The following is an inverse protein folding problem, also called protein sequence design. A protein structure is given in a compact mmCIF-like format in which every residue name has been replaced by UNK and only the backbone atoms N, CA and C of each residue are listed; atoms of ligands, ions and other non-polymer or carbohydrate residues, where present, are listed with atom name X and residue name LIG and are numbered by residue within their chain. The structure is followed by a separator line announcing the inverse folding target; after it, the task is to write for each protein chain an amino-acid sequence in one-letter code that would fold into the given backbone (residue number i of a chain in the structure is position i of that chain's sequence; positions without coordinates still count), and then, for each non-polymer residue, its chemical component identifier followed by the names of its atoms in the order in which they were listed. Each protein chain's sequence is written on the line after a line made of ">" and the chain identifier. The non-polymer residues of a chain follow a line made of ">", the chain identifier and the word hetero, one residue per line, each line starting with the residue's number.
data_IF_926114523624
#
_entry.id   IF_926114523624
#
_cell.length_a   1.000
_cell.length_b   1.000
_cell.length_c   1.000
_cell.angle_alpha   90.00
_cell.angle_beta   90.00
_cell.angle_gamma   90.00
#
_symmetry.space_group_name_H-M   'P 1'
#
loop_
_entity.id
_entity.type
_entity.pdbx_description
1 polymer ?
#
# COMPACT_ATOMS: atom_id res chain seq x y z
N UNK A 1 7.97 25.56 8.97
CA UNK A 1 8.56 24.09 8.22
C UNK A 1 8.14 23.80 6.78
N UNK A 2 8.81 23.59 6.26
CA UNK A 2 8.74 22.58 4.87
C UNK A 2 8.64 20.92 5.01
N UNK A 3 7.24 20.61 4.68
CA UNK A 3 7.12 18.91 5.03
C UNK A 3 7.84 18.14 4.20
N UNK A 4 8.34 18.80 2.95
CA UNK A 4 8.49 18.72 1.74
C UNK A 4 10.24 18.14 1.94
N UNK A 5 10.74 18.96 2.86
CA UNK A 5 11.97 19.26 3.41
C UNK A 5 12.58 17.65 4.42
N UNK A 6 11.10 17.71 5.44
CA UNK A 6 11.58 16.67 6.32
C UNK A 6 11.46 15.37 6.03
N UNK A 7 10.40 14.87 4.66
CA UNK A 7 10.42 13.90 3.89
C UNK A 7 11.31 13.34 3.42
N UNK A 8 12.53 14.08 2.38
CA UNK A 8 13.14 14.23 1.65
C UNK A 8 14.72 13.92 2.31
N UNK A 9 14.91 14.37 3.76
CA UNK A 9 15.95 14.29 4.73
C UNK A 9 15.16 13.41 5.35
N UNK A 10 14.55 12.12 5.38
CA UNK A 10 13.89 10.81 5.81
C UNK A 10 13.82 11.20 7.58
N UNK A 11 13.52 12.44 7.61
CA UNK A 11 13.07 13.13 9.22
C UNK A 11 11.62 13.24 9.80
N UNK A 12 11.06 12.81 8.49
CA UNK A 12 9.45 12.84 8.76
C UNK A 12 9.35 11.00 7.94
N UNK A 13 8.76 10.27 9.05
CA UNK A 13 7.69 9.12 8.48
C UNK A 13 6.59 9.46 7.67
N UNK A 14 6.39 9.12 6.32
CA UNK A 14 5.07 9.23 5.50
C UNK A 14 4.30 7.29 6.36
N UNK A 15 3.18 8.24 6.58
CA UNK A 15 2.34 7.55 6.77
C UNK A 15 2.21 6.44 5.94
N UNK A 16 2.12 4.67 6.23
CA UNK A 16 1.99 4.06 5.58
C UNK A 16 0.98 3.36 5.46
N UNK A 17 -0.13 4.06 4.37
CA UNK A 17 -1.73 4.04 4.11
C UNK A 17 -1.47 2.52 2.91
N UNK A 18 -2.10 1.98 3.37
CA UNK A 18 -2.47 1.23 1.98
C UNK A 18 -1.73 -0.48 2.51
N UNK A 19 -0.83 -0.42 3.56
CA UNK A 19 -0.09 -1.36 4.34
C UNK A 19 -1.20 -2.91 4.59
N UNK A 20 -0.27 -3.75 3.71
CA UNK A 20 -1.23 -5.14 3.89
C UNK A 20 -0.56 -6.08 5.03
N UNK A 21 -1.50 -6.46 6.43
CA UNK A 21 -1.09 -6.77 7.46
C UNK A 21 -1.86 -7.95 7.82
N UNK A 22 -1.21 -9.50 8.18
CA UNK A 22 -1.80 -10.32 9.08
C UNK A 22 -3.03 -9.67 9.68
N UNK A 23 -4.23 -10.18 9.64
CA UNK A 23 -5.54 -10.20 10.08
C UNK A 23 -5.31 -11.18 11.34
N UNK A 24 -5.73 -10.63 12.86
CA UNK A 24 -6.23 -11.13 13.64
C UNK A 24 -7.40 -12.70 13.52
N UNK A 25 -8.44 -12.25 12.55
CA UNK A 25 -9.28 -13.48 12.71
C UNK A 25 -8.92 -14.46 11.63
N UNK A 26 -10.13 -15.23 11.81
CA UNK A 26 -10.12 -16.69 11.12
C UNK A 26 -10.08 -16.16 9.27
N UNK A 27 -10.64 -14.95 9.12
CA UNK A 27 -10.85 -14.89 7.17
C UNK A 27 -11.52 -13.54 7.50
N UNK A 28 -10.72 -12.28 6.50
CA UNK A 28 -9.58 -12.62 5.71
C UNK A 28 -8.45 -13.17 6.69
N UNK A 29 -7.04 -13.86 5.83
CA UNK A 29 -6.06 -13.79 6.30
C UNK A 29 -4.82 -12.91 6.63
N UNK A 30 -5.31 -11.79 5.73
CA UNK A 30 -4.41 -10.35 5.64
C UNK A 30 -5.50 -9.46 5.25
N UNK A 31 -5.38 -7.99 6.24
CA UNK A 31 -6.33 -6.60 5.83
C UNK A 31 -5.35 -5.48 5.24
N UNK A 32 -5.87 -4.48 4.99
CA UNK A 32 -5.45 -3.55 4.77
C UNK A 32 -5.37 -2.15 5.13
N UNK A 33 -4.60 -2.02 5.86
CA UNK A 33 -4.70 -0.77 7.24
C UNK A 33 -4.71 0.66 6.40
N UNK A 34 -4.93 1.94 7.64
CA UNK A 34 -4.97 3.29 7.27
C UNK A 34 -3.41 3.33 7.74
N UNK A 35 -3.14 4.71 8.22
CA UNK A 35 -2.16 5.86 8.60
C UNK A 35 -2.15 5.18 9.94
N UNK A 36 -2.74 4.89 10.92
CA UNK A 36 -3.56 5.02 12.37
C UNK A 36 -3.63 3.62 12.92
N UNK A 37 -2.99 2.10 12.07
CA UNK A 37 -3.42 0.82 11.66
C UNK A 37 -4.73 0.33 11.71
N UNK A 38 -5.96 1.37 11.89
CA UNK A 38 -7.21 0.72 11.61
C UNK A 38 -7.30 -0.30 10.56
N UNK A 39 -8.06 -1.17 10.26
CA UNK A 39 -8.74 -1.61 9.64
C UNK A 39 -9.57 -1.14 8.18
N UNK A 40 -9.14 -1.30 7.28
CA UNK A 40 -10.13 -0.30 5.81
C UNK A 40 -10.64 -1.40 4.69
N UNK A 41 -10.33 -2.28 4.65
CA UNK A 41 -10.64 -3.60 4.28
C UNK A 41 -9.58 -4.21 3.64
N UNK A 42 -10.56 -5.96 2.87
CA UNK A 42 -10.21 -6.91 2.46
C UNK A 42 -8.79 -7.00 1.91
N UNK A 43 -7.54 -7.30 2.40
CA UNK A 43 -6.44 -7.01 1.09
C UNK A 43 -7.23 -8.23 -0.31
N UNK A 44 -7.54 -8.55 -0.29
CA UNK A 44 -8.12 -9.36 -2.07
C UNK A 44 -9.01 -8.05 -2.59
N UNK A 45 -9.84 -7.03 -1.95
CA UNK A 45 -10.56 -6.25 -2.71
C UNK A 45 -9.51 -5.12 -2.83
N UNK A 46 -8.91 -4.35 -1.88
CA UNK A 46 -7.76 -3.45 -2.51
C UNK A 46 -6.92 -4.02 -3.01
N UNK A 47 -6.31 -5.20 -3.24
CA UNK A 47 -5.03 -5.66 -4.36
C UNK A 47 -5.57 -5.49 -6.15
N UNK A 48 -6.83 -6.06 -5.86
CA UNK A 48 -7.57 -5.95 -7.08
C UNK A 48 -7.85 -4.60 -7.78
N UNK A 49 -8.16 -3.95 -6.89
CA UNK A 49 -8.62 -2.56 -7.31
C UNK A 49 -7.00 -1.46 -7.35
N UNK A 50 -5.94 -1.79 -6.59
CA UNK A 50 -4.91 -1.43 -6.68
C UNK A 50 -4.33 -1.64 -7.84
N UNK A 51 -4.39 -3.52 -8.85
CA UNK A 51 -4.08 -3.92 -9.91
C UNK A 51 -4.76 -3.33 -11.48
N UNK A 52 -5.81 -3.21 -10.56
CA UNK A 52 -7.09 -2.55 -11.47
C UNK A 52 -6.70 -1.14 -12.09
N UNK A 53 -6.13 -0.17 -11.05
CA UNK A 53 -6.08 1.13 -11.18
C UNK A 53 -4.28 1.39 -11.37
N UNK A 54 -3.55 0.60 -11.39
CA UNK A 54 -2.27 0.76 -11.36
C UNK A 54 -1.95 0.26 -12.39
N UNK A 55 -2.33 1.26 -13.47
CA UNK A 55 -1.96 1.61 -15.02
C UNK A 55 -0.81 1.90 -15.10
N UNK A 56 0.81 1.69 -14.70
CA UNK A 56 2.03 1.75 -14.65
C UNK A 56 2.27 1.69 -16.15
N UNK A 57 2.36 2.09 -16.83
CA UNK A 57 2.89 2.15 -17.79
C UNK A 57 4.46 2.04 -18.05
N UNK A 58 4.66 1.29 -17.91
CA UNK A 58 6.86 1.13 -17.48
C UNK A 58 6.95 -0.35 -17.65
N UNK A 59 6.21 -1.55 -17.10
CA UNK A 59 6.63 -3.06 -17.84
C UNK A 59 6.83 -2.62 -18.65
N UNK A 60 8.36 -3.10 -19.75
CA UNK A 60 8.83 -3.43 -21.18
C UNK A 60 8.04 -4.84 -21.03
N UNK A 61 8.14 -5.29 -21.98
CA UNK A 61 7.49 -6.78 -22.65
C UNK A 61 8.60 -7.66 -22.64
N UNK A 62 9.63 -7.31 -22.28
CA UNK A 62 10.95 -7.99 -22.42
C UNK A 62 11.43 -9.27 -21.33
N UNK A 63 10.52 -8.99 -20.16
CA UNK A 63 10.67 -9.64 -18.97
C UNK A 63 9.63 -10.85 -18.70
N UNK A 64 9.13 -11.72 -19.82
CA UNK A 64 8.48 -12.98 -19.97
C UNK A 64 8.95 -13.23 -21.22
N UNK A 65 10.32 -13.94 -20.96
CA UNK A 65 10.90 -14.59 -21.91
C UNK A 65 11.76 -15.48 -20.90
#
# INVERSE_FOLDING_TARGET
>A
MELRQELIEGRAELPRVGAVVPARGVHPPYIVVNAYDDEIEAATAYLRDLALNDCSRSCPAEWWS
#
